data_IF_368281160916
#
_entry.id   IF_368281160916
#
_cell.length_a   1.000
_cell.length_b   1.000
_cell.length_c   1.000
_cell.angle_alpha   90.00
_cell.angle_beta   90.00
_cell.angle_gamma   90.00
#
_symmetry.space_group_name_H-M   'P 1'
#
loop_
_entity.id
_entity.type
_entity.pdbx_description
1 polymer ?
#
# COMPACT_ATOMS: atom_id res chain seq x y z
N UNK A 1 11.24 40.82 -20.53
CA UNK A 1 10.71 39.67 -21.59
C UNK A 1 8.79 39.76 -21.09
N UNK A 2 7.98 40.38 -22.35
CA UNK A 2 6.74 40.30 -22.12
C UNK A 2 6.44 39.06 -22.99
N UNK A 3 6.25 37.64 -22.38
CA UNK A 3 5.63 36.51 -22.78
C UNK A 3 4.15 36.72 -23.46
N UNK A 4 3.96 36.67 -24.22
CA UNK A 4 3.24 37.00 -25.85
C UNK A 4 2.31 35.69 -25.38
N UNK A 5 1.62 34.68 -24.36
CA UNK A 5 0.78 33.61 -24.54
C UNK A 5 -0.19 34.00 -25.44
N UNK A 6 0.01 33.53 -26.76
CA UNK A 6 -1.22 33.69 -28.12
C UNK A 6 -1.86 33.03 -27.90
N UNK A 7 -1.86 31.56 -27.32
CA UNK A 7 -2.89 30.58 -27.34
C UNK A 7 -2.60 30.16 -25.77
N UNK A 8 -4.36 30.23 -24.97
CA UNK A 8 -4.31 29.72 -23.45
C UNK A 8 -4.41 28.05 -24.21
N UNK A 9 -3.79 27.52 -23.49
CA UNK A 9 -3.06 25.85 -23.60
C UNK A 9 -4.88 25.73 -22.53
N UNK A 10 -5.96 25.30 -23.26
CA UNK A 10 -7.45 24.66 -22.97
C UNK A 10 -6.35 23.39 -22.90
N UNK A 11 -5.70 22.55 -22.27
CA UNK A 11 -6.14 21.15 -22.26
C UNK A 11 -7.00 21.44 -21.13
N UNK A 12 -8.33 20.81 -22.12
CA UNK A 12 -9.54 20.53 -20.72
C UNK A 12 -8.96 19.41 -20.42
N UNK A 13 -8.19 19.52 -18.77
CA UNK A 13 -8.31 18.53 -18.38
C UNK A 13 -8.52 18.58 -16.64
N UNK A 14 -8.47 19.85 -16.02
CA UNK A 14 -9.23 19.65 -14.92
C UNK A 14 -10.21 20.37 -14.82
N UNK A 15 -11.55 19.51 -14.44
CA UNK A 15 -12.78 20.02 -13.72
C UNK A 15 -11.98 20.41 -12.43
N UNK A 16 -12.55 21.78 -12.43
CA UNK A 16 -11.76 22.58 -10.95
C UNK A 16 -12.71 22.63 -10.06
N UNK A 17 -13.98 21.42 -9.56
CA UNK A 17 -15.37 21.48 -9.04
C UNK A 17 -14.36 20.45 -8.13
N UNK A 18 -15.04 20.65 -6.66
CA UNK A 18 -14.64 20.16 -5.52
C UNK A 18 -15.08 18.30 -5.63
N UNK A 19 -15.63 18.13 -6.35
CA UNK A 19 -15.83 16.90 -6.65
C UNK A 19 -15.06 16.25 -7.43
N UNK A 20 -14.56 16.99 -8.28
CA UNK A 20 -13.57 16.05 -9.40
C UNK A 20 -12.12 16.27 -8.81
N UNK A 21 -12.09 17.08 -8.04
CA UNK A 21 -10.71 17.40 -7.06
C UNK A 21 -11.02 15.57 -6.00
N UNK A 22 -11.85 15.33 -5.59
CA UNK A 22 -12.02 14.85 -4.86
C UNK A 22 -11.92 12.81 -5.57
N UNK A 23 -12.47 13.11 -6.92
CA UNK A 23 -12.52 11.81 -7.62
C UNK A 23 -11.01 11.69 -7.80
N UNK A 24 -10.25 13.04 -7.81
CA UNK A 24 -8.68 13.02 -8.62
C UNK A 24 -8.06 11.76 -7.11
N UNK A 25 -8.05 12.64 -6.28
CA UNK A 25 -7.47 11.67 -4.77
C UNK A 25 -7.63 10.36 -4.43
N UNK A 26 -9.01 10.15 -4.64
CA UNK A 26 -9.70 8.98 -4.66
C UNK A 26 -9.16 8.12 -5.59
N UNK A 27 -9.14 8.03 -6.67
CA UNK A 27 -8.80 7.11 -7.29
C UNK A 27 -6.80 7.46 -7.31
N UNK A 28 -6.22 8.33 -6.90
CA UNK A 28 -4.52 7.93 -6.77
C UNK A 28 -4.40 7.18 -5.29
N UNK A 29 -5.06 7.34 -4.28
CA UNK A 29 -5.30 6.55 -3.00
C UNK A 29 -5.57 4.75 -3.40
N UNK A 30 -6.93 4.61 -4.60
CA UNK A 30 -7.00 3.66 -4.93
C UNK A 30 -5.20 2.96 -5.84
N UNK A 31 -5.27 3.59 -6.27
CA UNK A 31 -4.05 3.23 -7.60
C UNK A 31 -2.78 2.77 -6.69
N UNK A 32 -2.64 3.68 -5.84
CA UNK A 32 -1.65 2.97 -4.67
C UNK A 32 -2.06 1.74 -4.21
N UNK A 33 -2.55 1.01 -4.17
CA UNK A 33 -2.75 -0.19 -3.37
C UNK A 33 -2.18 -1.37 -4.28
N UNK A 34 -1.39 -2.05 -3.56
CA UNK A 34 -0.36 -2.93 -4.83
C UNK A 34 -0.53 -4.77 -3.59
N UNK A 35 -0.90 -5.15 -4.87
CA UNK A 35 -0.78 -7.01 -4.75
C UNK A 35 0.20 -7.64 -3.74
N UNK A 36 0.07 -8.49 -3.04
CA UNK A 36 0.84 -9.23 -2.32
C UNK A 36 2.23 -9.74 -3.11
N UNK A 37 3.39 -9.13 -2.71
CA UNK A 37 4.49 -9.57 -3.74
C UNK A 37 5.23 -10.71 -2.17
N UNK A 38 5.62 -12.07 -2.67
CA UNK A 38 6.93 -12.23 -2.04
C UNK A 38 8.44 -11.68 -1.82
N UNK A 39 9.01 -11.61 -0.70
CA UNK A 39 10.57 -10.68 -0.09
C UNK A 39 11.20 -11.67 0.46
N UNK A 40 12.57 -11.75 0.56
CA UNK A 40 13.64 -11.59 1.35
C UNK A 40 13.39 -11.60 2.71
N UNK A 41 14.16 -12.43 3.66
CA UNK A 41 13.64 -12.48 5.23
C UNK A 41 14.53 -10.56 5.69
N UNK A 42 15.61 -10.21 4.79
CA UNK A 42 16.38 -9.29 4.41
C UNK A 42 15.74 -7.56 5.22
N UNK A 43 14.63 -8.10 4.02
CA UNK A 43 13.74 -6.69 3.29
C UNK A 43 12.75 -6.83 4.20
N UNK A 44 12.31 -8.11 4.90
CA UNK A 44 11.19 -7.60 6.30
C UNK A 44 11.76 -7.34 7.63
N UNK A 45 13.06 -7.70 8.07
CA UNK A 45 13.39 -7.00 8.93
C UNK A 45 14.14 -5.63 8.97
N UNK A 46 15.02 -5.32 7.82
CA UNK A 46 15.18 -3.95 8.06
C UNK A 46 13.60 -3.14 7.66
N UNK A 47 12.56 -3.18 6.91
CA UNK A 47 11.51 -2.55 7.51
C UNK A 47 10.99 -2.32 9.11
N UNK A 48 11.55 -3.63 9.24
CA UNK A 48 11.11 -3.60 10.90
C UNK A 48 11.61 -2.82 11.58
N UNK A 49 13.14 -2.52 10.94
CA UNK A 49 14.05 -2.12 11.73
C UNK A 49 13.78 -0.05 11.78
N UNK A 50 13.55 0.05 10.72
CA UNK A 50 13.33 1.13 9.98
C UNK A 50 12.41 2.58 10.79
N UNK A 51 11.64 1.67 11.29
CA UNK A 51 10.65 2.61 12.34
C UNK A 51 9.70 1.74 13.28
N UNK A 52 9.06 2.27 14.61
CA UNK A 52 7.93 1.50 15.00
C UNK A 52 7.07 1.15 13.92
N UNK A 53 6.40 -0.12 14.19
CA UNK A 53 5.20 -1.01 13.55
C UNK A 53 4.02 -0.11 13.77
N UNK A 54 3.14 0.25 13.40
CA UNK A 54 2.05 -0.30 13.40
C UNK A 54 1.22 -1.47 13.27
N UNK A 55 0.12 -1.57 14.58
CA UNK A 55 -0.87 -3.00 14.35
C UNK A 55 0.09 -4.33 13.80
N UNK A 56 0.85 -4.04 15.05
CA UNK A 56 1.96 -5.43 15.08
C UNK A 56 1.13 -6.87 15.88
N UNK A 57 0.69 -7.43 14.68
CA UNK A 57 0.32 -8.90 15.36
C UNK A 57 0.77 -10.72 14.95
N UNK A 58 1.09 -11.12 15.78
CA UNK A 58 0.92 -12.39 15.58
C UNK A 58 -0.15 -13.09 15.68
N UNK A 59 -0.27 -14.25 15.33
CA UNK A 59 -0.94 -15.63 15.53
C UNK A 59 -0.63 -16.06 16.53
N UNK A 60 -1.57 -17.00 17.65
CA UNK A 60 -1.54 -17.78 18.84
C UNK A 60 -0.11 -18.13 18.82
N UNK A 61 -0.27 -19.15 17.50
CA UNK A 61 1.21 -20.21 17.74
C UNK A 61 2.70 -19.69 17.02
N UNK A 62 2.44 -18.38 16.92
CA UNK A 62 3.52 -17.87 16.12
C UNK A 62 3.62 -17.69 14.58
N UNK A 63 2.99 -18.60 13.77
CA UNK A 63 3.51 -18.92 12.63
C UNK A 63 2.91 -17.72 11.84
N UNK A 64 2.42 -16.50 11.93
CA UNK A 64 1.53 -15.80 11.28
C UNK A 64 2.34 -14.49 12.02
N UNK A 65 2.48 -13.26 11.17
CA UNK A 65 3.05 -12.29 11.65
C UNK A 65 2.63 -11.02 10.59
N UNK A 66 2.08 -9.84 10.87
CA UNK A 66 2.09 -9.32 10.08
C UNK A 66 1.90 -7.41 10.88
N UNK A 67 2.66 -6.55 10.05
CA UNK A 67 2.78 -4.93 10.60
C UNK A 67 2.52 -3.85 9.67
N UNK A 68 2.01 -3.14 10.05
CA UNK A 68 2.25 -1.78 8.49
C UNK A 68 3.19 -0.68 9.30
N UNK A 69 4.01 0.00 8.21
CA UNK A 69 4.71 0.96 8.57
C UNK A 69 4.05 2.28 8.21
N UNK A 70 4.26 3.33 9.65
CA UNK A 70 3.39 4.53 10.17
C UNK A 70 3.31 5.19 8.91
N UNK A 71 4.15 5.73 7.96
CA UNK A 71 4.00 6.65 7.11
C UNK A 71 3.39 5.84 5.72
N UNK A 72 2.40 6.85 5.54
CA UNK A 72 1.34 6.56 4.33
C UNK A 72 1.70 7.28 2.88
N UNK A 73 1.46 6.44 2.07
CA UNK A 73 2.10 6.36 1.16
C UNK A 73 1.19 7.27 0.03
N UNK A 74 -0.19 7.16 0.46
CA UNK A 74 -0.98 8.08 -0.60
C UNK A 74 -2.47 8.02 -0.26
N UNK A 75 -2.61 8.92 0.41
CA UNK A 75 -3.79 8.93 1.81
C UNK A 75 -3.85 7.71 2.94
N UNK A 76 -4.81 7.14 3.22
CA UNK A 76 -4.89 6.04 3.85
C UNK A 76 -4.14 4.75 3.37
N UNK A 77 -3.07 4.43 2.33
CA UNK A 77 -2.74 3.34 2.20
C UNK A 77 -1.32 3.36 2.62
N UNK A 78 -1.26 2.21 3.00
CA UNK A 78 0.62 2.37 4.20
C UNK A 78 1.40 1.08 3.19
N UNK A 79 2.73 0.50 3.36
CA UNK A 79 3.33 -0.66 3.15
C UNK A 79 2.97 -1.50 4.61
N UNK A 80 2.81 -2.70 3.84
CA UNK A 80 2.23 -3.92 4.85
C UNK A 80 3.12 -4.66 4.65
N UNK A 81 3.83 -5.19 5.65
CA UNK A 81 4.47 -6.76 5.51
C UNK A 81 3.46 -7.84 6.65
N UNK A 82 4.12 -8.93 5.75
CA UNK A 82 3.57 -10.40 6.16
C UNK A 82 4.27 -11.49 6.78
N UNK A 83 4.36 -12.12 7.25
CA UNK A 83 5.52 -13.20 7.53
C UNK A 83 3.98 -14.73 7.94
N UNK A 84 4.29 -15.57 6.85
CA UNK A 84 3.16 -17.46 6.96
C UNK A 84 4.60 -17.93 6.48
N UNK A 85 4.80 -18.56 8.01
CA UNK A 85 6.02 -19.88 8.22
C UNK A 85 7.34 -19.09 8.08
N UNK A 86 7.98 -19.49 7.02
CA UNK A 86 9.04 -19.20 6.71
C UNK A 86 9.19 -18.02 5.31
N UNK A 87 7.76 -17.66 4.90
CA UNK A 87 7.86 -16.91 3.31
C UNK A 87 7.41 -15.42 3.97
N UNK A 88 8.15 -14.66 3.22
CA UNK A 88 8.09 -13.26 3.51
C UNK A 88 7.10 -12.46 2.74
N UNK A 89 6.27 -11.70 2.98
CA UNK A 89 5.54 -10.38 1.90
C UNK A 89 5.68 -9.14 1.96
N UNK A 90 5.40 -8.32 1.28
CA UNK A 90 4.87 -7.11 0.86
C UNK A 90 3.84 -6.23 0.49
N UNK A 91 2.92 -5.79 0.98
CA UNK A 91 1.66 -5.00 -0.20
C UNK A 91 1.59 -4.08 0.50
N UNK A 92 1.01 -3.60 -0.50
CA UNK A 92 0.29 -2.00 -0.08
C UNK A 92 -1.19 -2.29 -0.11
N UNK A 93 -2.00 -1.46 1.20
CA UNK A 93 -2.99 -1.96 0.86
C UNK A 93 -3.64 -0.43 2.60
N UNK A 94 -4.75 -0.14 2.42
CA UNK A 94 -5.35 0.54 3.88
C UNK A 94 -4.51 0.37 4.91
N UNK A 95 -4.44 1.28 5.98
CA UNK A 95 -4.01 1.45 7.40
C UNK A 95 -5.01 0.75 8.34
N UNK A 96 -6.24 0.66 8.03
CA UNK A 96 -7.45 -0.12 9.03
C UNK A 96 -7.73 -1.50 8.72
N UNK A 97 -6.81 -2.21 7.69
CA UNK A 97 -7.15 -3.27 7.71
C UNK A 97 -6.49 -4.45 8.74
N UNK A 98 -6.98 -5.17 9.12
CA UNK A 98 -7.13 -6.42 10.58
C UNK A 98 -6.07 -7.42 10.32
N UNK A 99 -5.27 -8.31 10.93
CA UNK A 99 -4.59 -9.16 10.86
C UNK A 99 -5.25 -10.44 9.90
N UNK A 100 -6.57 -10.68 9.86
CA UNK A 100 -7.45 -11.95 8.88
C UNK A 100 -7.42 -11.46 7.90
N UNK A 101 -7.54 -10.37 7.24
CA UNK A 101 -7.80 -9.49 6.22
C UNK A 101 -6.46 -9.56 5.33
N UNK A 102 -5.41 -8.77 6.11
CA UNK A 102 -3.74 -9.16 5.37
C UNK A 102 -3.40 -10.43 4.90
N UNK A 103 -3.38 -11.57 5.76
CA UNK A 103 -3.35 -13.26 5.38
C UNK A 103 -4.34 -13.59 4.46
N UNK A 104 -5.55 -13.08 4.68
CA UNK A 104 -6.57 -13.65 3.53
C UNK A 104 -5.41 -13.21 2.25
N UNK A 105 -5.61 -11.98 1.53
CA UNK A 105 -4.98 -11.67 0.84
C UNK A 105 -3.63 -12.24 0.42
N UNK A 106 -2.69 -12.14 1.17
CA UNK A 106 -1.74 -12.87 1.42
C UNK A 106 -1.62 -14.46 0.57
N UNK A 107 -2.44 -15.03 1.10
CA UNK A 107 -2.64 -16.62 0.79
C UNK A 107 -3.43 -16.85 -0.31
N UNK A 108 -3.84 -15.60 -1.05
CA UNK A 108 -4.97 -15.86 -2.08
C UNK A 108 -3.66 -16.05 -3.08
N UNK A 109 -2.19 -15.10 -3.34
CA UNK A 109 -1.01 -15.07 -4.04
C UNK A 109 -0.16 -15.96 -3.64
N UNK A 110 -0.09 -16.80 -3.16
CA UNK A 110 0.57 -17.12 -2.68
C UNK A 110 0.19 -19.12 -3.57
N UNK A 111 -0.89 -19.24 -3.47
CA UNK A 111 -2.21 -20.20 -3.45
C UNK A 111 -2.18 -20.13 -5.27
N UNK A 112 -2.12 -18.45 -6.01
CA UNK A 112 -1.95 -18.91 -7.45
C UNK A 112 -0.40 -18.76 -8.04
N UNK A 113 0.52 -18.58 -7.24
CA UNK A 113 2.15 -18.78 -7.33
C UNK A 113 2.65 -20.64 -7.40
N UNK A 114 1.63 -21.50 -6.87
CA UNK A 114 1.91 -22.62 -7.10
C UNK A 114 1.85 -23.62 -7.65
N UNK A 115 0.41 -22.89 -8.64
CA UNK A 115 -0.22 -23.74 -9.44
C UNK A 115 0.69 -23.47 -10.94
#
# INVERSE_FOLDING_TARGET
>A
MHLHLTESSAVPGMQTTAEAERAYWLNREQAAVKAPAEIDVHAFHDALGLMYPMNWRSSENGECETFMLAEMICGNVTEIYARIGIRYYRMRDYSNLDHAEILARVKEVSDKSQK
#
